data_IF_650591789550
#
_entry.id   IF_650591789550
#
_cell.length_a   1.000
_cell.length_b   1.000
_cell.length_c   1.000
_cell.angle_alpha   90.00
_cell.angle_beta   90.00
_cell.angle_gamma   90.00
#
_symmetry.space_group_name_H-M   'P 1'
#
loop_
_entity.id
_entity.type
_entity.pdbx_description
1 polymer ?
#
# COMPACT_ATOMS: atom_id res chain seq x y z
N UNK A 1 59.20 23.15 0.31
CA UNK A 1 57.61 24.08 0.18
C UNK A 1 57.07 23.85 -1.06
N UNK A 2 55.96 23.05 -1.37
CA UNK A 2 55.12 23.08 -2.61
C UNK A 2 53.60 23.08 -2.93
N UNK A 3 53.31 24.46 -2.57
CA UNK A 3 51.71 24.96 -2.84
C UNK A 3 51.45 24.65 -4.17
N UNK A 4 50.70 23.61 -4.32
CA UNK A 4 49.91 22.76 -6.06
C UNK A 4 48.82 24.40 -5.70
N UNK A 5 48.59 25.36 -6.58
CA UNK A 5 48.09 26.39 -7.02
C UNK A 5 47.03 25.75 -7.77
N UNK A 6 45.66 25.62 -7.17
CA UNK A 6 44.62 25.67 -7.76
C UNK A 6 44.05 26.52 -9.21
N UNK A 7 43.76 25.89 -10.15
CA UNK A 7 43.32 26.76 -11.36
C UNK A 7 42.02 27.17 -11.05
N UNK A 8 42.12 28.01 -11.81
CA UNK A 8 40.56 28.76 -10.92
C UNK A 8 39.21 27.72 -12.46
N UNK A 9 38.13 27.36 -12.60
CA UNK A 9 37.32 26.63 -13.02
C UNK A 9 36.96 27.62 -14.50
N UNK A 10 37.35 27.61 -15.56
CA UNK A 10 36.92 27.74 -16.89
C UNK A 10 35.35 28.49 -16.32
N UNK A 11 35.11 29.47 -16.99
CA UNK A 11 33.35 30.29 -16.92
C UNK A 11 32.60 29.33 -17.98
N UNK A 12 32.81 28.28 -19.03
CA UNK A 12 32.03 27.55 -19.62
C UNK A 12 31.58 26.02 -18.98
N UNK A 13 32.75 25.86 -17.62
CA UNK A 13 32.05 24.69 -16.75
C UNK A 13 31.04 25.22 -16.06
N UNK A 14 30.68 26.47 -15.23
CA UNK A 14 29.69 27.06 -14.76
C UNK A 14 28.19 27.39 -15.14
N UNK A 15 28.66 27.56 -16.97
CA UNK A 15 27.04 27.30 -17.69
C UNK A 15 26.66 25.96 -17.82
N UNK A 16 27.57 24.92 -18.00
CA UNK A 16 27.09 24.13 -17.88
C UNK A 16 26.38 23.15 -16.62
N UNK A 17 27.19 23.63 -15.38
CA UNK A 17 26.36 23.24 -14.07
C UNK A 17 25.36 23.88 -13.59
N UNK A 18 25.28 25.70 -14.71
CA UNK A 18 23.46 25.79 -14.34
C UNK A 18 22.96 25.64 -15.21
N UNK A 19 22.77 25.10 -16.27
CA UNK A 19 21.92 24.52 -16.98
C UNK A 19 21.66 22.58 -16.88
N UNK A 20 22.26 21.91 -15.78
CA UNK A 20 21.95 20.67 -14.90
C UNK A 20 21.37 21.23 -13.78
N UNK A 21 20.85 22.11 -13.50
CA UNK A 21 20.45 22.20 -12.53
C UNK A 21 19.07 22.82 -12.57
N UNK A 22 18.47 23.25 -13.69
CA UNK A 22 17.24 23.80 -14.27
C UNK A 22 16.48 22.36 -14.58
N UNK A 23 17.08 21.44 -14.94
CA UNK A 23 16.53 20.35 -15.73
C UNK A 23 16.05 19.53 -14.52
N UNK A 24 15.89 19.48 -13.29
CA UNK A 24 15.11 19.08 -11.80
C UNK A 24 14.11 18.78 -12.08
N UNK A 25 13.43 18.67 -12.37
CA UNK A 25 12.12 19.00 -12.89
C UNK A 25 11.26 18.75 -11.45
N UNK A 26 10.14 19.20 -11.00
CA UNK A 26 9.34 18.68 -9.88
C UNK A 26 9.32 17.14 -9.74
N UNK A 27 10.33 16.20 -8.83
CA UNK A 27 10.30 14.66 -8.75
C UNK A 27 8.47 14.95 -8.55
N UNK A 28 7.45 13.75 -9.09
CA UNK A 28 6.16 13.55 -8.61
C UNK A 28 6.22 13.01 -7.68
N UNK A 29 5.96 13.13 -6.19
CA UNK A 29 6.44 12.48 -5.19
C UNK A 29 5.23 11.84 -4.69
N UNK A 30 4.12 11.85 -5.12
CA UNK A 30 2.79 11.08 -4.59
C UNK A 30 2.53 9.81 -5.84
N UNK A 31 2.33 8.58 -5.43
CA UNK A 31 2.51 8.05 -4.02
C UNK A 31 4.21 7.98 -3.84
N UNK A 32 4.37 7.79 -2.44
CA UNK A 32 6.24 7.90 -2.11
C UNK A 32 6.58 6.62 -1.69
N UNK A 33 5.51 5.37 -1.82
CA UNK A 33 5.48 4.12 -1.41
C UNK A 33 4.59 3.30 -2.07
N UNK A 34 4.97 2.24 -2.49
CA UNK A 34 3.69 1.64 -3.31
C UNK A 34 3.85 0.53 -2.28
N UNK A 35 2.54 -0.62 -2.48
CA UNK A 35 2.60 -1.88 -1.92
C UNK A 35 1.78 -2.79 -3.34
N UNK A 36 2.29 -3.49 -3.69
CA UNK A 36 1.50 -5.16 -4.07
C UNK A 36 1.27 -5.69 -3.17
N UNK A 37 -0.37 -5.74 -3.99
CA UNK A 37 -1.35 -6.09 -2.73
C UNK A 37 -1.72 -7.85 -3.09
N UNK A 38 -1.77 -8.80 -2.08
CA UNK A 38 -2.64 -10.11 -2.71
C UNK A 38 -3.49 -10.14 -1.59
N UNK A 39 -4.54 -10.65 -1.89
CA UNK A 39 -5.70 -11.13 -1.26
C UNK A 39 -6.02 -12.49 -1.58
N UNK A 40 -6.27 -12.93 -0.14
CA UNK A 40 -6.97 -14.31 -0.56
C UNK A 40 -8.27 -14.38 0.47
N UNK A 41 -9.34 -14.99 -0.49
CA UNK A 41 -11.24 -14.46 0.14
C UNK A 41 -11.05 -16.11 0.69
N UNK A 42 -11.73 -16.10 1.79
CA UNK A 42 -11.72 -17.81 2.86
C UNK A 42 -13.08 -17.59 2.70
N UNK A 43 -13.56 -18.78 1.98
CA UNK A 43 -15.23 -19.08 2.02
C UNK A 43 -15.59 -20.27 3.27
N UNK A 44 -16.57 -20.43 3.78
CA UNK A 44 -16.63 -21.76 4.60
C UNK A 44 -17.37 -22.71 3.50
N UNK A 45 -17.78 -24.02 3.89
CA UNK A 45 -18.01 -24.72 3.12
C UNK A 45 -19.87 -24.51 3.14
N UNK A 46 -20.23 -23.94 3.73
CA UNK A 46 -21.57 -22.96 3.51
C UNK A 46 -21.95 -21.81 2.43
N UNK A 47 -20.61 -21.57 2.50
CA UNK A 47 -20.36 -20.25 0.97
C UNK A 47 -20.38 -19.17 1.69
N UNK A 48 -20.58 -18.53 3.46
CA UNK A 48 -20.05 -17.64 3.74
C UNK A 48 -18.49 -17.35 3.76
N UNK A 49 -18.63 -15.88 3.34
CA UNK A 49 -16.72 -15.24 3.46
C UNK A 49 -16.73 -14.94 5.18
N UNK A 50 -15.96 -15.79 5.14
CA UNK A 50 -15.12 -16.13 6.78
C UNK A 50 -13.79 -14.95 7.20
N UNK A 51 -13.27 -14.69 5.87
CA UNK A 51 -11.62 -14.55 6.09
C UNK A 51 -11.28 -13.48 4.85
N UNK A 52 -10.85 -12.41 5.07
CA UNK A 52 -9.74 -12.03 4.42
C UNK A 52 -8.48 -11.55 4.53
N UNK A 53 -7.59 -12.50 3.89
CA UNK A 53 -5.75 -12.22 4.33
C UNK A 53 -5.20 -11.66 3.41
N UNK A 54 -4.83 -10.62 3.47
CA UNK A 54 -3.69 -9.86 3.07
C UNK A 54 -2.49 -9.95 3.07
N UNK A 55 -1.54 -9.67 1.94
CA UNK A 55 -0.38 -9.75 2.08
C UNK A 55 -0.12 -8.12 1.37
N UNK A 56 0.91 -7.67 2.27
CA UNK A 56 1.51 -6.69 1.05
C UNK A 56 2.57 -6.59 1.03
N UNK A 57 3.19 -6.54 -0.55
CA UNK A 57 4.76 -6.36 -0.50
C UNK A 57 5.00 -5.24 -0.84
N UNK A 58 5.79 -4.12 0.36
CA UNK A 58 6.03 -2.93 0.51
C UNK A 58 7.36 -2.54 -0.79
N UNK A 59 7.49 -1.56 -1.42
CA UNK A 59 8.15 -1.30 -2.37
C UNK A 59 10.15 -1.70 -1.85
N UNK A 60 11.05 -1.92 -2.31
CA UNK A 60 12.30 -2.24 -2.35
C UNK A 60 12.98 -1.17 -1.17
N UNK A 61 12.29 0.30 -1.75
CA UNK A 61 12.69 2.06 -1.14
C UNK A 61 12.51 1.77 0.59
N UNK A 62 11.28 1.47 -0.06
CA UNK A 62 10.46 1.85 1.44
C UNK A 62 10.74 0.99 2.91
N UNK A 63 10.52 -0.94 2.07
CA UNK A 63 11.21 -1.70 2.56
C UNK A 63 12.67 -1.30 3.11
N UNK A 64 13.44 -0.72 2.44
CA UNK A 64 15.30 -0.79 3.02
C UNK A 64 14.91 0.36 3.89
N UNK A 65 14.39 1.31 3.88
CA UNK A 65 14.30 2.38 4.70
C UNK A 65 13.80 1.94 6.99
N UNK A 66 12.57 0.93 6.23
CA UNK A 66 12.54 0.71 7.50
C UNK A 66 13.18 -0.30 8.23
N UNK A 67 13.70 -1.08 7.30
CA UNK A 67 14.95 -2.22 7.93
C UNK A 67 15.90 -1.11 8.74
N UNK A 68 16.56 0.19 7.98
CA UNK A 68 17.32 1.15 8.46
C UNK A 68 16.90 1.55 9.56
N UNK A 69 15.36 2.17 10.16
CA UNK A 69 15.10 2.32 11.06
C UNK A 69 14.57 1.82 12.13
N UNK A 70 14.70 0.31 11.85
CA UNK A 70 14.73 -0.69 12.87
C UNK A 70 15.70 -0.98 13.17
N UNK A 71 16.92 -1.13 12.76
CA UNK A 71 18.19 -1.30 12.89
C UNK A 71 18.94 -0.31 14.01
N UNK A 72 18.70 0.85 13.81
CA UNK A 72 18.65 2.23 14.44
C UNK A 72 18.14 2.21 15.54
N UNK A 73 16.75 1.91 15.51
CA UNK A 73 15.58 1.53 17.19
C UNK A 73 16.07 0.43 17.74
N UNK A 74 16.75 -0.58 17.65
CA UNK A 74 16.86 -1.73 18.06
C UNK A 74 18.56 -2.42 17.89
N UNK A 75 19.63 -1.70 18.10
CA UNK A 75 21.06 -2.03 17.56
C UNK A 75 21.39 -3.82 18.89
N UNK A 76 21.33 -4.11 17.92
CA UNK A 76 21.95 -5.45 18.11
C UNK A 76 20.98 -6.49 18.30
N UNK A 77 19.71 -6.22 17.60
CA UNK A 77 18.57 -7.49 18.36
C UNK A 77 18.74 -8.54 16.99
N UNK A 78 17.97 -9.37 16.99
CA UNK A 78 18.18 -9.97 15.65
C UNK A 78 16.84 -10.06 14.77
N UNK A 79 17.13 -10.22 13.47
CA UNK A 79 16.35 -9.65 12.40
C UNK A 79 14.47 -10.22 12.77
N UNK A 80 14.70 -11.80 13.25
CA UNK A 80 13.08 -12.14 13.05
C UNK A 80 12.61 -11.34 14.39
N UNK A 81 13.19 -11.29 15.60
CA UNK A 81 12.59 -10.68 16.98
C UNK A 81 12.21 -9.39 16.30
N UNK A 82 13.05 -8.43 16.05
CA UNK A 82 12.69 -7.46 15.22
C UNK A 82 11.69 -6.98 14.26
N UNK A 83 11.52 -7.97 13.02
CA UNK A 83 10.15 -7.95 12.34
C UNK A 83 8.70 -7.98 13.00
N UNK A 84 9.07 -9.25 13.95
CA UNK A 84 7.93 -9.45 14.79
C UNK A 84 7.10 -8.29 15.81
N UNK A 85 8.36 -7.75 16.40
CA UNK A 85 7.88 -6.67 17.15
C UNK A 85 7.77 -4.80 16.01
N UNK A 86 7.85 -5.05 14.93
CA UNK A 86 7.91 -3.99 14.13
C UNK A 86 6.26 -4.90 13.31
N UNK A 87 5.94 -5.76 12.86
CA UNK A 87 4.99 -6.12 12.56
C UNK A 87 3.86 -5.72 13.17
N UNK A 88 3.91 -6.21 14.57
CA UNK A 88 2.88 -6.28 15.36
C UNK A 88 2.77 -4.37 15.63
N UNK A 89 3.48 -3.66 15.55
CA UNK A 89 3.45 -2.66 15.98
C UNK A 89 2.55 -1.74 14.62
N UNK A 90 3.15 -2.28 13.33
CA UNK A 90 2.19 -1.67 12.23
C UNK A 90 0.64 -2.18 12.52
N UNK A 91 0.48 -3.41 12.47
CA UNK A 91 -1.07 -3.78 12.39
C UNK A 91 -1.54 -3.17 13.74
N UNK A 92 -1.07 -2.91 15.09
CA UNK A 92 -1.49 -2.06 16.00
C UNK A 92 -1.86 -0.44 15.10
N UNK A 93 -0.96 0.35 14.70
CA UNK A 93 -1.56 1.34 13.78
C UNK A 93 -2.18 1.55 12.79
N UNK A 94 -2.66 0.47 11.86
CA UNK A 94 -3.29 0.09 10.98
C UNK A 94 -4.41 -0.19 11.40
N UNK A 95 -4.73 -0.18 12.93
CA UNK A 95 -5.97 -0.70 13.47
C UNK A 95 -7.43 0.87 13.06
N UNK A 96 -6.33 2.18 13.63
CA UNK A 96 -6.76 3.47 13.10
C UNK A 96 -7.60 4.00 11.70
N UNK A 97 -6.97 2.98 10.90
CA UNK A 97 -7.26 3.28 9.65
C UNK A 97 -8.19 2.12 8.88
N UNK A 98 -8.84 1.11 9.65
CA UNK A 98 -9.64 -0.09 8.82
C UNK A 98 -8.68 -0.88 8.05
N UNK A 99 -6.83 -1.29 8.68
CA UNK A 99 -6.17 -1.38 7.68
C UNK A 99 -6.31 -1.18 6.30
N UNK A 100 -6.48 0.17 6.15
CA UNK A 100 -6.86 0.19 4.76
C UNK A 100 -7.92 0.06 3.85
N UNK A 101 -8.74 -0.83 4.79
CA UNK A 101 -9.48 -1.75 3.95
C UNK A 101 -11.03 -0.86 3.88
N UNK A 102 -11.72 -0.45 3.26
CA UNK A 102 -13.40 -0.31 2.44
C UNK A 102 -14.19 -1.39 2.25
N UNK A 103 -14.94 -2.18 3.27
CA UNK A 103 -16.01 -2.72 2.65
C UNK A 103 -17.34 -2.61 2.19
N UNK A 104 -18.05 -2.39 1.78
CA UNK A 104 -19.09 -2.24 1.33
C UNK A 104 -20.58 -3.75 0.89
N UNK A 105 -21.56 -3.25 0.72
CA UNK A 105 -22.70 -4.35 0.42
C UNK A 105 -23.72 -3.28 0.19
N UNK A 106 -24.32 -3.78 -0.81
CA UNK A 106 -25.95 -2.86 -1.36
C UNK A 106 -25.86 -1.71 -1.24
N UNK A 107 -24.31 -0.78 -1.03
CA UNK A 107 -24.17 0.37 -0.92
C UNK A 107 -23.87 1.03 0.76
N UNK A 108 -23.89 -0.22 1.15
CA UNK A 108 -23.85 0.26 2.35
C UNK A 108 -22.12 -0.07 3.36
N UNK A 109 -21.39 0.79 4.09
CA UNK A 109 -20.13 0.38 4.36
C UNK A 109 -19.93 -0.72 5.44
N UNK A 110 -19.37 -1.37 5.29
CA UNK A 110 -19.13 -2.67 6.56
C UNK A 110 -17.87 -2.29 7.41
N UNK A 111 -18.45 -2.44 8.61
CA UNK A 111 -17.14 -2.54 9.89
C UNK A 111 -16.10 -3.48 9.22
N UNK A 112 -14.78 -2.94 9.55
CA UNK A 112 -14.02 -3.95 9.65
C UNK A 112 -13.19 -4.52 11.12
N UNK A 113 -13.43 -6.09 11.36
CA UNK A 113 -12.89 -6.14 12.33
C UNK A 113 -11.21 -6.17 12.61
N UNK A 114 -10.94 -6.46 13.42
CA UNK A 114 -9.55 -6.40 13.95
C UNK A 114 -8.88 -7.52 13.74
N UNK A 115 -7.84 -7.33 12.63
CA UNK A 115 -6.70 -8.21 11.97
C UNK A 115 -6.10 -8.89 13.02
N UNK A 116 -6.06 -10.27 12.66
CA UNK A 116 -5.51 -11.18 13.38
C UNK A 116 -4.19 -12.07 12.50
N UNK A 117 -3.35 -12.17 13.11
CA UNK A 117 -2.13 -13.25 12.70
C UNK A 117 -1.09 -12.51 11.75
N UNK A 118 -0.65 -11.05 12.73
CA UNK A 118 0.24 -10.04 11.69
C UNK A 118 1.44 -10.66 11.68
N UNK A 119 2.39 -10.89 10.58
CA UNK A 119 3.56 -11.37 10.42
C UNK A 119 4.56 -10.37 9.26
N UNK A 120 5.47 -9.87 10.05
CA UNK A 120 6.73 -9.09 9.04
C UNK A 120 7.53 -9.69 8.51
N UNK A 121 7.82 -9.90 7.14
CA UNK A 121 8.89 -10.93 6.58
C UNK A 121 10.19 -10.15 5.90
N UNK A 122 11.03 -10.52 6.08
CA UNK A 122 11.99 -9.85 5.09
C UNK A 122 12.64 -10.85 4.04
N UNK A 123 11.84 -11.13 2.95
CA UNK A 123 11.80 -12.17 1.64
C UNK A 123 12.21 -11.21 0.30
N UNK A 124 13.02 -11.60 -0.76
CA UNK A 124 12.96 -11.57 -2.00
C UNK A 124 13.60 -9.72 -1.74
N UNK A 125 14.28 -9.47 -0.92
CA UNK A 125 14.66 -7.90 -0.99
C UNK A 125 13.67 -6.65 -0.54
N UNK A 126 12.33 -8.02 0.16
CA UNK A 126 11.80 -6.66 0.80
C UNK A 126 10.38 -6.88 1.44
N UNK A 127 9.98 -5.98 2.27
CA UNK A 127 9.22 -6.42 3.48
C UNK A 127 7.92 -6.61 2.67
N UNK A 128 7.26 -7.92 3.37
CA UNK A 128 5.87 -8.45 3.26
C UNK A 128 5.27 -8.54 4.72
N UNK A 129 4.05 -7.37 5.03
CA UNK A 129 3.40 -7.73 5.87
C UNK A 129 1.89 -8.57 5.64
N UNK A 130 2.07 -9.64 5.97
CA UNK A 130 0.48 -10.63 6.10
C UNK A 130 -0.08 -10.25 7.21
N UNK A 131 -1.60 -10.48 7.29
CA UNK A 131 -2.82 -10.59 8.50
C UNK A 131 -3.68 -10.94 7.79
N UNK A 132 -5.03 -11.32 8.62
CA UNK A 132 -6.27 -11.89 8.29
C UNK A 132 -7.25 -11.12 9.11
N UNK A 133 -8.02 -10.31 8.07
CA UNK A 133 -9.47 -9.74 8.66
C UNK A 133 -10.57 -10.97 9.13
N UNK A 134 -10.56 -11.31 9.95
CA UNK A 134 -12.22 -12.56 10.42
C UNK A 134 -13.34 -11.84 9.76
N UNK A 135 -13.47 -11.66 9.16
CA UNK A 135 -15.48 -11.41 8.31
C UNK A 135 -16.01 -12.49 8.91
N UNK A 136 -17.10 -11.71 8.99
CA UNK A 136 -18.75 -12.64 9.08
C UNK A 136 -19.78 -12.16 8.20
N UNK A 137 -19.51 -12.36 6.80
CA UNK A 137 -20.07 -11.81 5.85
C UNK A 137 -20.98 -12.86 5.13
N UNK A 138 -22.03 -12.68 4.59
CA UNK A 138 -22.81 -13.76 4.25
C UNK A 138 -22.43 -14.15 2.40
N UNK A 139 -22.50 -15.02 2.22
CA UNK A 139 -22.60 -15.81 0.73
C UNK A 139 -22.35 -14.15 -0.55
N UNK A 140 -21.87 -13.27 -1.13
CA UNK A 140 -22.39 -12.47 -1.76
C UNK A 140 -22.82 -13.05 -3.15
N UNK A 141 -24.25 -11.69 -3.58
CA UNK A 141 -24.56 -12.44 -4.85
C UNK A 141 -24.98 -11.41 -5.93
N UNK A 142 -25.83 -11.14 -6.94
CA UNK A 142 -25.70 -10.60 -7.95
C UNK A 142 -26.58 -9.35 -7.72
N UNK A 143 -27.71 -9.83 -6.44
CA UNK A 143 -28.55 -8.81 -5.97
C UNK A 143 -27.77 -7.45 -5.14
N UNK A 144 -26.71 -8.56 -3.98
CA UNK A 144 -26.16 -7.56 -3.03
C UNK A 144 -24.66 -8.53 -3.16
N UNK A 145 -23.79 -7.78 -3.74
CA UNK A 145 -22.48 -7.99 -4.26
C UNK A 145 -21.76 -7.16 -2.67
N UNK A 146 -20.77 -8.18 -2.76
CA UNK A 146 -19.73 -7.25 -1.84
C UNK A 146 -18.53 -6.80 -2.54
N UNK A 147 -17.99 -5.18 -2.00
CA UNK A 147 -17.25 -4.77 -2.92
C UNK A 147 -16.50 -4.43 -1.55
N UNK A 148 -15.37 -4.58 -2.04
CA UNK A 148 -13.74 -3.68 -1.33
C UNK A 148 -12.89 -2.67 -1.94
N UNK A 149 -12.17 -1.96 -1.57
CA UNK A 149 -11.09 -1.50 -1.82
C UNK A 149 -10.00 -1.17 -0.73
N UNK A 150 -8.79 -1.34 -0.92
CA UNK A 150 -7.57 -1.33 -0.28
C UNK A 150 -6.78 -0.01 -0.26
N UNK A 151 -6.30 1.32 0.27
CA UNK A 151 -5.92 2.46 -0.05
C UNK A 151 -5.78 3.31 1.57
N UNK A 152 -4.76 4.05 1.17
CA UNK A 152 -4.20 4.55 2.39
C UNK A 152 -4.99 6.25 2.08
N UNK A 153 -6.29 6.36 3.18
CA UNK A 153 -6.96 7.70 2.73
C UNK A 153 -5.90 9.23 2.19
N UNK A 154 -4.67 9.02 2.88
CA UNK A 154 -4.01 10.30 2.56
C UNK A 154 -3.60 10.05 1.38
N UNK A 155 -3.22 9.19 0.25
CA UNK A 155 -2.54 8.59 -0.86
C UNK A 155 -1.29 9.48 -0.65
N UNK A 156 -0.52 8.67 0.31
CA UNK A 156 1.03 8.78 0.76
C UNK A 156 1.27 7.43 0.34
N UNK A 157 0.76 6.31 0.42
CA UNK A 157 1.00 4.89 -0.23
C UNK A 157 -0.06 4.55 -1.41
N UNK A 158 0.85 4.26 -2.35
CA UNK A 158 -0.14 3.49 -3.40
C UNK A 158 -0.83 2.06 -3.25
N UNK A 159 -1.34 1.81 -3.29
CA UNK A 159 -2.40 0.68 -3.27
C UNK A 159 -2.62 -0.08 -4.27
N UNK A 160 -1.92 -1.30 -4.91
CA UNK A 160 -2.75 -1.88 -5.99
C UNK A 160 -2.65 -3.65 -5.67
N UNK A 161 -3.61 -4.25 -6.74
CA UNK A 161 -3.19 -5.80 -6.41
C UNK A 161 -1.66 -5.78 -7.29
N UNK A 162 -1.32 -6.88 -6.47
CA UNK A 162 0.03 -7.66 -7.45
C UNK A 162 -0.66 -8.18 -9.00
N UNK A 163 0.19 -7.71 -10.36
CA UNK A 163 -0.32 -7.87 -11.24
C UNK A 163 0.35 -9.49 -11.56
N UNK A 164 0.77 -10.23 -10.75
CA UNK A 164 1.21 -11.86 -11.18
C UNK A 164 0.67 -12.39 -10.28
N UNK A 165 -0.13 -11.89 -9.27
CA UNK A 165 -0.45 -13.30 -8.21
C UNK A 165 -2.02 -12.02 -7.45
N UNK A 166 -3.21 -12.32 -8.63
CA UNK A 166 -4.18 -11.38 -8.46
C UNK A 166 -5.25 -12.36 -7.28
N UNK A 167 -5.95 -11.64 -6.75
CA UNK A 167 -7.12 -12.29 -6.06
C UNK A 167 -6.98 -13.72 -5.74
N UNK A 168 -7.09 -14.45 -4.59
CA UNK A 168 -7.48 -16.31 -4.87
C UNK A 168 -8.94 -15.78 -3.62
N UNK A 169 -9.76 -17.33 -4.42
CA UNK A 169 -10.92 -17.44 -3.87
C UNK A 169 -11.12 -19.10 -3.06
N UNK A 170 -11.05 -18.92 -1.58
CA UNK A 170 -10.17 -20.44 -1.41
C UNK A 170 -11.76 -20.51 -0.77
N UNK A 171 -12.34 -21.65 -1.15
CA UNK A 171 -13.79 -22.23 -0.90
C UNK A 171 -14.71 -21.61 -1.61
N UNK A 172 -14.56 -21.00 -2.31
CA UNK A 172 -15.88 -19.98 -2.93
C UNK A 172 -16.38 -20.10 -4.46
N UNK A 173 -16.36 -21.66 -4.59
CA UNK A 173 -17.03 -22.44 -5.57
C UNK A 173 -18.46 -21.78 -6.25
N UNK A 174 -17.98 -21.33 -7.66
CA UNK A 174 -19.48 -20.24 -8.01
C UNK A 174 -19.26 -19.00 -7.73
N UNK A 175 -17.66 -18.29 -7.53
CA UNK A 175 -17.72 -17.53 -6.84
C UNK A 175 -16.52 -16.72 -7.84
N UNK A 176 -17.30 -15.58 -8.47
CA UNK A 176 -15.86 -14.85 -9.58
C UNK A 176 -15.34 -13.06 -8.77
N UNK A 177 -14.50 -12.62 -9.42
CA UNK A 177 -13.97 -11.04 -8.65
C UNK A 177 -13.96 -10.56 -10.12
N UNK A 178 -14.45 -9.33 -10.00
CA UNK A 178 -14.30 -8.05 -11.29
C UNK A 178 -13.17 -7.20 -10.01
N UNK A 179 -11.73 -6.23 -11.19
CA UNK A 179 -11.63 -5.20 -10.32
C UNK A 179 -12.13 -4.60 -11.68
N UNK A 180 -12.35 -3.19 -10.94
CA UNK A 180 -12.30 -2.21 -11.79
C UNK A 180 -10.69 -0.95 -11.29
N UNK A 181 -10.02 -0.78 -12.44
CA UNK A 181 -8.93 -0.18 -12.44
C UNK A 181 -9.12 1.30 -11.76
N UNK A 182 -8.39 2.23 -11.21
CA UNK A 182 -8.52 3.50 -10.41
C UNK A 182 -8.78 4.92 -11.56
N UNK A 183 -9.75 5.54 -11.37
CA UNK A 183 -10.20 6.38 -12.61
C UNK A 183 -10.30 7.78 -11.64
N UNK A 184 -9.00 8.19 -11.36
CA UNK A 184 -9.47 9.42 -10.61
C UNK A 184 -9.30 10.91 -11.75
N UNK A 185 -10.21 11.54 -10.94
CA UNK A 185 -10.50 13.36 -11.96
C UNK A 185 -9.05 13.64 -12.34
N UNK A 186 -8.50 14.20 -13.12
CA UNK A 186 -7.33 14.82 -13.81
C UNK A 186 -6.97 15.97 -12.58
N UNK A 187 -8.09 16.63 -11.83
CA UNK A 187 -7.39 17.60 -11.07
C UNK A 187 -7.07 16.54 -9.70
N UNK A 188 -7.47 15.58 -9.19
CA UNK A 188 -6.83 15.09 -8.20
C UNK A 188 -5.58 14.37 -8.79
N UNK A 189 -5.17 14.58 -9.84
CA UNK A 189 -3.60 13.46 -9.89
C UNK A 189 -3.19 14.97 -10.57
N UNK A 190 -3.49 15.87 -10.47
CA UNK A 190 -2.75 16.81 -10.72
C UNK A 190 -2.33 17.72 -9.08
N UNK A 191 -3.37 17.29 -8.11
CA UNK A 191 -3.12 17.98 -6.74
C UNK A 191 -2.02 16.73 -6.32
N UNK A 192 -2.68 15.89 -6.65
CA UNK A 192 -1.54 14.52 -5.73
C UNK A 192 -0.17 15.03 -6.08
N UNK A 193 0.05 15.36 -7.16
CA UNK A 193 1.15 15.36 -7.55
C UNK A 193 2.43 16.59 -7.11
N UNK A 194 1.09 17.38 -6.40
CA UNK A 194 1.61 18.95 -5.70
C UNK A 194 2.06 18.39 -4.21
N UNK A 195 1.58 17.22 -3.71
CA UNK A 195 2.01 17.33 -2.17
C UNK A 195 3.57 16.64 -1.87
N UNK A 196 3.90 17.14 -1.03
CA UNK A 196 5.09 16.62 -0.03
C UNK A 196 5.07 15.59 1.08
N UNK A 197 6.42 14.79 1.05
CA UNK A 197 6.55 14.01 2.31
C UNK A 197 5.59 14.50 3.47
N UNK A 198 5.51 15.51 3.88
CA UNK A 198 5.02 15.96 5.22
C UNK A 198 4.36 16.99 5.02
N UNK A 199 3.11 17.29 4.10
CA UNK A 199 2.00 17.46 3.82
C UNK A 199 0.71 16.74 4.35
N UNK A 200 -0.08 17.27 5.28
CA UNK A 200 -1.32 16.40 4.71
C UNK A 200 -2.18 16.86 3.87
N UNK A 201 -3.21 16.18 3.33
CA UNK A 201 -4.26 17.05 2.04
C UNK A 201 -5.17 16.69 3.19
N UNK A 202 -5.69 18.20 2.75
CA UNK A 202 -7.13 18.49 3.28
C UNK A 202 -8.47 17.84 2.35
N UNK A 203 -7.97 17.27 1.68
CA UNK A 203 -8.81 16.50 0.65
C UNK A 203 -9.39 15.24 1.52
N UNK A 204 -10.41 14.78 1.85
CA UNK A 204 -10.86 13.75 2.11
C UNK A 204 -11.06 12.70 1.85
N UNK A 205 -10.27 11.11 2.30
CA UNK A 205 -9.80 10.21 1.46
C UNK A 205 -9.63 10.55 -0.32
N UNK A 206 -8.88 10.90 -0.61
CA UNK A 206 -7.86 11.41 -1.67
C UNK A 206 -7.76 10.06 -1.84
N UNK A 207 -7.36 8.81 -1.56
CA UNK A 207 -6.61 7.66 -1.81
C UNK A 207 -7.47 6.82 -2.08
N UNK A 208 -8.85 7.01 -2.02
CA UNK A 208 -9.64 6.34 -2.52
C UNK A 208 -10.15 6.52 -3.84
N UNK A 209 -9.93 7.82 -4.71
CA UNK A 209 -9.76 8.14 -6.05
C UNK A 209 -8.83 7.63 -6.84
N UNK A 210 -7.60 6.88 -6.62
CA UNK A 210 -6.85 6.49 -6.87
C UNK A 210 -6.58 4.75 -6.48
N UNK A 211 -7.70 4.11 -5.44
CA UNK A 211 -7.69 2.65 -4.90
C UNK A 211 -8.45 2.07 -6.49
N UNK A 212 -7.53 0.26 -6.45
CA UNK A 212 -8.79 -0.20 -7.50
C UNK A 212 -9.89 -0.54 -6.28
N UNK A 213 -11.01 -0.82 -6.94
CA UNK A 213 -12.23 -1.43 -7.00
C UNK A 213 -12.97 -2.45 -7.17
N UNK A 214 -13.29 -3.77 -6.23
CA UNK A 214 -12.84 -5.55 -6.56
C UNK A 214 -14.23 -5.18 -6.32
N UNK A 215 -15.38 -6.13 -6.94
CA UNK A 215 -16.21 -6.58 -6.65
C UNK A 215 -16.34 -8.52 -6.51
N UNK A 216 -16.99 -8.75 -5.77
CA UNK A 216 -17.03 -10.21 -5.02
C UNK A 216 -18.80 -10.71 -5.39
N UNK A 217 -18.91 -11.51 -6.18
CA UNK A 217 -20.42 -12.10 -6.60
C UNK A 217 -20.11 -13.34 -6.94
N UNK A 218 -21.08 -14.68 -6.32
CA UNK A 218 -21.17 -15.59 -6.57
C UNK A 218 -22.20 -15.93 -7.09
N UNK A 219 -22.68 -17.23 -7.88
CA UNK A 219 -23.31 -17.86 -8.48
C UNK A 219 -24.88 -18.50 -6.81
N UNK A 220 -25.76 -18.03 -7.73
CA UNK A 220 -26.53 -18.54 -6.81
C UNK A 220 -27.09 -19.72 -5.89
#
# INVERSE_FOLDING_TARGET
>A
MSRRGLRPPSPGRWLTLAALLLAAGPVQTHPHAWIDLRVSLHFEPRGDLRAMRQEWILDPTYSHLLLQDMEASHPGLDLDTALDEIGTRMLADLRDYDYFTEMRRAGDRLAIPDAREGRLEWRQRRLHLSFELPLQQRRPDAETPLEYRVYDPGYWIEVLHDPDDVIHLDGGQGCTTRMDPPRPEPWLVGYAATLDRKQRTPVEDLGRAFAERVLILCDS
#
